data_IF_476357394803
#
_entry.id   IF_476357394803
#
_cell.length_a   1.000
_cell.length_b   1.000
_cell.length_c   1.000
_cell.angle_alpha   90.00
_cell.angle_beta   90.00
_cell.angle_gamma   90.00
#
_symmetry.space_group_name_H-M   'P 1'
#
loop_
_entity.id
_entity.type
_entity.pdbx_description
1 polymer ?
#
# COMPACT_ATOMS: atom_id res chain seq x y z
N UNK A 1 -27.38 -17.50 -46.22
CA UNK A 1 -26.25 -17.19 -44.82
C UNK A 1 -26.38 -15.74 -44.31
N UNK A 2 -26.55 -15.80 -42.93
CA UNK A 2 -26.46 -14.20 -42.13
C UNK A 2 -25.23 -14.17 -41.65
N UNK A 3 -24.62 -13.11 -41.83
CA UNK A 3 -23.75 -12.63 -40.98
C UNK A 3 -24.34 -12.05 -39.93
N UNK A 4 -24.09 -12.99 -38.56
CA UNK A 4 -24.14 -12.39 -37.20
C UNK A 4 -22.71 -11.12 -36.86
N UNK A 5 -23.58 -10.02 -36.55
CA UNK A 5 -23.13 -9.03 -36.17
C UNK A 5 -22.40 -9.66 -35.11
N UNK A 6 -20.97 -10.03 -34.56
CA UNK A 6 -20.08 -10.05 -32.97
C UNK A 6 -20.04 -8.28 -32.94
N UNK A 7 -20.69 -7.55 -32.45
CA UNK A 7 -20.64 -6.39 -31.34
C UNK A 7 -19.84 -7.29 -30.05
N UNK A 8 -18.59 -7.08 -30.28
CA UNK A 8 -17.42 -7.29 -29.40
C UNK A 8 -17.64 -6.09 -28.13
N UNK A 9 -18.25 -6.60 -27.12
CA UNK A 9 -18.61 -5.83 -25.89
C UNK A 9 -17.04 -5.10 -25.58
N UNK A 10 -17.02 -3.91 -25.69
CA UNK A 10 -16.13 -3.17 -24.92
C UNK A 10 -16.05 -3.70 -23.62
N UNK A 11 -15.87 -4.15 -22.97
CA UNK A 11 -15.89 -4.58 -21.31
C UNK A 11 -14.91 -2.83 -21.40
N UNK A 12 -15.91 -2.35 -20.63
CA UNK A 12 -15.27 -0.94 -19.81
C UNK A 12 -14.25 -1.10 -18.58
N UNK A 13 -13.28 -1.23 -18.78
CA UNK A 13 -11.88 -1.02 -18.14
C UNK A 13 -12.64 -0.55 -16.86
N UNK A 14 -12.60 -1.49 -15.70
CA UNK A 14 -13.62 -1.07 -14.28
C UNK A 14 -11.76 -0.83 -14.04
N UNK A 15 -12.00 0.69 -13.78
CA UNK A 15 -10.30 1.22 -12.85
C UNK A 15 -10.82 0.43 -11.31
N UNK A 16 -9.17 0.23 -11.04
CA UNK A 16 -9.47 -0.13 -9.70
C UNK A 16 -9.58 0.91 -8.66
N UNK A 17 -10.61 0.88 -7.84
CA UNK A 17 -10.81 2.10 -6.71
C UNK A 17 -10.11 1.63 -5.01
N UNK A 18 -9.29 2.66 -4.78
CA UNK A 18 -8.60 1.97 -3.60
C UNK A 18 -9.19 2.89 -2.79
N UNK A 19 -9.98 2.48 -1.53
CA UNK A 19 -10.38 3.51 -1.00
C UNK A 19 -9.49 3.87 0.51
N UNK A 20 -9.82 5.41 0.76
CA UNK A 20 -8.40 5.98 1.13
C UNK A 20 -7.61 6.33 0.53
N UNK A 21 -7.65 6.48 -1.03
CA UNK A 21 -6.31 6.42 -1.78
C UNK A 21 -5.66 8.52 -1.59
N UNK A 22 -6.11 9.46 -0.94
CA UNK A 22 -5.66 10.35 -0.64
C UNK A 22 -4.81 10.18 0.69
N UNK A 23 -5.15 9.22 1.36
CA UNK A 23 -4.18 9.14 3.23
C UNK A 23 -3.19 8.40 2.25
N UNK A 24 -3.31 7.47 1.38
CA UNK A 24 -2.41 6.44 0.27
C UNK A 24 -0.96 7.20 -0.19
N UNK A 25 -1.76 8.04 -1.07
CA UNK A 25 -0.98 9.56 -1.54
C UNK A 25 0.03 9.84 -0.51
N UNK A 26 -0.43 10.74 0.49
CA UNK A 26 0.48 11.25 1.78
C UNK A 26 1.06 10.58 1.85
N UNK A 27 1.12 9.12 2.09
CA UNK A 27 1.72 8.03 2.81
C UNK A 27 3.16 8.23 1.92
N UNK A 28 2.84 8.04 0.38
CA UNK A 28 3.77 7.63 -0.43
C UNK A 28 4.46 9.19 -0.77
N UNK A 29 3.93 10.03 -0.65
CA UNK A 29 4.67 10.94 -0.37
C UNK A 29 6.22 11.29 0.14
N UNK A 30 6.11 10.73 1.27
CA UNK A 30 7.26 10.61 2.49
C UNK A 30 8.46 9.87 2.32
N UNK A 31 9.64 10.84 2.35
CA UNK A 31 10.74 10.40 2.01
C UNK A 31 11.24 9.37 3.56
N UNK A 32 12.57 8.42 3.13
CA UNK A 32 12.63 7.89 4.40
C UNK A 32 13.13 8.79 5.56
N UNK A 33 13.36 9.94 5.50
CA UNK A 33 14.34 10.76 6.10
C UNK A 33 12.42 11.26 6.99
N UNK A 34 11.82 11.58 6.48
CA UNK A 34 10.15 12.21 6.75
C UNK A 34 9.45 10.82 7.97
N UNK A 35 9.46 9.77 7.37
CA UNK A 35 9.18 8.48 7.76
C UNK A 35 9.50 8.76 9.28
N UNK A 36 11.61 8.84 9.41
CA UNK A 36 12.39 8.49 10.90
C UNK A 36 12.46 9.60 11.45
N UNK A 37 11.47 10.76 11.20
CA UNK A 37 11.23 12.00 11.72
C UNK A 37 9.86 11.92 12.53
N UNK A 38 10.19 11.83 14.02
CA UNK A 38 9.00 11.34 15.12
C UNK A 38 8.39 12.86 15.57
N UNK A 39 9.31 14.26 14.34
CA UNK A 39 8.34 15.44 14.90
C UNK A 39 7.96 16.26 13.83
N UNK A 40 7.80 14.49 12.62
CA UNK A 40 7.03 15.52 11.25
C UNK A 40 5.90 16.54 11.85
N UNK A 41 4.88 15.67 12.56
CA UNK A 41 4.01 16.34 12.67
C UNK A 41 3.67 17.25 14.07
N UNK A 42 4.80 17.49 14.55
CA UNK A 42 4.30 17.97 15.98
C UNK A 42 4.02 19.57 15.60
N UNK A 43 3.03 20.08 15.93
CA UNK A 43 2.53 21.23 16.49
C UNK A 43 1.57 21.34 14.80
N UNK A 44 1.67 19.97 14.17
CA UNK A 44 0.46 20.00 13.44
C UNK A 44 -1.29 18.97 13.93
N UNK A 45 -0.87 18.91 14.80
CA UNK A 45 -1.90 18.21 15.47
C UNK A 45 -2.85 18.79 16.37
N UNK A 46 -3.68 19.43 16.25
CA UNK A 46 -4.42 20.75 17.60
C UNK A 46 -5.05 19.48 17.95
N UNK A 47 -5.31 20.23 19.67
CA UNK A 47 -6.30 19.59 20.54
C UNK A 47 -7.63 19.62 20.03
N UNK A 48 -8.44 18.22 19.72
CA UNK A 48 -9.56 17.85 18.94
C UNK A 48 -10.39 18.95 20.13
N UNK A 49 -11.60 19.79 19.14
CA UNK A 49 -12.64 20.14 20.22
C UNK A 49 -14.07 19.12 20.66
N UNK A 50 -14.37 19.56 22.09
CA UNK A 50 -15.22 19.31 22.26
C UNK A 50 -16.49 19.32 21.91
N UNK A 51 -17.00 20.22 21.21
CA UNK A 51 -18.38 20.71 20.00
C UNK A 51 -17.42 21.13 18.91
N UNK A 52 -18.51 21.13 17.52
CA UNK A 52 -18.21 21.54 16.38
C UNK A 52 -19.28 21.86 15.95
N UNK A 53 -18.98 23.03 15.00
CA UNK A 53 -20.08 24.20 14.58
C UNK A 53 -21.00 23.28 13.26
N UNK A 54 -19.87 22.52 12.68
CA UNK A 54 -20.17 21.97 11.69
C UNK A 54 -19.77 20.37 11.05
N UNK A 55 -20.33 19.58 10.69
CA UNK A 55 -19.78 18.07 9.95
C UNK A 55 -18.99 18.95 9.13
N UNK A 56 -18.09 19.49 8.61
CA UNK A 56 -17.17 20.05 7.66
C UNK A 56 -15.73 20.36 8.64
N UNK A 57 -16.39 20.95 10.02
CA UNK A 57 -15.24 21.13 11.40
C UNK A 57 -14.90 19.59 11.63
N UNK A 58 -15.83 18.98 11.77
CA UNK A 58 -15.58 17.65 13.03
C UNK A 58 -14.41 17.24 11.57
N UNK A 59 -14.88 16.83 10.36
CA UNK A 59 -13.94 15.82 9.70
C UNK A 59 -12.77 16.42 9.43
N UNK A 60 -12.21 17.55 9.56
CA UNK A 60 -11.04 18.43 9.08
C UNK A 60 -10.22 18.06 10.48
N UNK A 61 -11.03 18.16 11.58
CA UNK A 61 -10.40 18.27 12.94
C UNK A 61 -9.58 16.84 13.17
N UNK A 62 -9.72 15.49 12.37
CA UNK A 62 -9.32 14.27 12.53
C UNK A 62 -8.37 14.20 11.15
N UNK A 63 -8.37 14.87 9.81
CA UNK A 63 -7.15 15.07 9.15
C UNK A 63 -5.66 14.33 9.21
N UNK A 64 -5.17 15.67 10.45
CA UNK A 64 -3.47 15.51 10.94
C UNK A 64 -3.55 14.51 11.97
N UNK A 65 -4.35 14.38 12.61
CA UNK A 65 -4.45 13.27 13.54
C UNK A 65 -4.14 11.86 12.76
N UNK A 66 -5.13 11.33 12.37
CA UNK A 66 -4.88 10.36 11.14
C UNK A 66 -3.54 10.04 10.86
N UNK A 67 -3.19 10.71 9.81
CA UNK A 67 -1.80 11.22 9.23
C UNK A 67 -0.59 11.21 10.03
N UNK A 68 -1.17 11.47 11.34
CA UNK A 68 0.22 11.64 12.31
C UNK A 68 0.41 9.65 13.06
N UNK A 69 -1.09 9.47 12.96
CA UNK A 69 -0.76 7.73 13.76
C UNK A 69 -0.66 7.08 12.65
N UNK A 70 -0.90 7.28 11.46
CA UNK A 70 -0.32 6.67 10.39
C UNK A 70 1.50 6.63 10.30
N UNK A 71 1.69 7.75 10.67
CA UNK A 71 3.88 8.11 10.53
C UNK A 71 3.96 7.55 11.57
N UNK A 72 3.17 7.69 12.80
CA UNK A 72 3.69 6.81 14.26
C UNK A 72 3.81 5.61 14.00
N UNK A 73 2.91 4.40 13.23
CA UNK A 73 2.57 3.36 13.47
C UNK A 73 3.85 2.41 11.94
N UNK A 74 3.78 3.89 11.08
CA UNK A 74 5.32 3.38 10.20
C UNK A 74 6.63 3.95 10.99
N UNK A 75 6.67 4.53 11.59
CA UNK A 75 8.29 4.89 12.27
C UNK A 75 8.33 4.15 12.84
N UNK A 76 7.40 3.22 13.76
CA UNK A 76 7.67 2.10 14.93
C UNK A 76 8.08 0.71 13.81
N UNK A 77 7.37 0.48 12.82
CA UNK A 77 7.74 -0.69 12.08
C UNK A 77 9.46 -0.54 11.44
N UNK A 78 10.26 0.68 11.07
CA UNK A 78 10.95 0.72 10.84
C UNK A 78 12.43 0.52 11.98
N UNK A 79 11.64 0.54 13.65
CA UNK A 79 12.97 0.17 14.54
C UNK A 79 12.59 -1.21 14.79
N UNK A 80 11.81 -1.75 13.87
CA UNK A 80 11.46 -3.28 14.00
C UNK A 80 12.24 -4.40 12.22
N UNK A 81 12.74 -3.25 11.45
CA UNK A 81 12.45 -3.55 10.24
C UNK A 81 13.77 -5.39 10.22
N UNK A 82 14.39 -5.24 10.82
CA UNK A 82 15.19 -5.84 10.85
C UNK A 82 14.73 -7.27 11.06
N UNK A 83 13.41 -7.31 11.76
CA UNK A 83 12.51 -8.71 11.97
C UNK A 83 11.56 -8.90 11.04
N UNK A 84 11.47 -7.80 10.37
CA UNK A 84 10.42 -7.62 9.49
C UNK A 84 10.67 -8.40 8.33
N UNK A 85 8.89 -9.34 8.03
CA UNK A 85 9.11 -10.46 7.60
C UNK A 85 9.07 -10.15 5.80
N UNK A 86 9.52 -10.52 5.41
CA UNK A 86 10.45 -10.62 3.55
C UNK A 86 10.16 -11.34 3.03
N UNK A 87 9.78 -11.31 1.49
CA UNK A 87 8.86 -12.08 0.87
C UNK A 87 9.51 -12.06 -0.60
N UNK A 88 10.42 -12.77 -1.02
CA UNK A 88 10.93 -12.95 -2.30
C UNK A 88 10.33 -12.79 -3.58
N UNK A 89 10.58 -12.16 -3.97
CA UNK A 89 9.60 -11.86 -5.33
C UNK A 89 9.84 -12.76 -6.63
N UNK A 90 9.40 -13.71 -6.79
CA UNK A 90 9.60 -14.69 -8.28
C UNK A 90 9.60 -13.75 -9.77
N UNK A 91 8.67 -13.16 -9.42
CA UNK A 91 8.26 -12.23 -10.62
C UNK A 91 7.61 -11.06 -10.66
N UNK A 92 7.27 -9.59 -11.04
CA UNK A 92 7.04 -8.39 -11.06
C UNK A 92 6.82 -8.47 -12.06
N UNK A 93 5.47 -7.66 -13.02
CA UNK A 93 4.77 -7.18 -14.05
C UNK A 93 4.12 -5.83 -14.19
N UNK A 94 4.40 -5.02 -14.69
CA UNK A 94 2.84 -3.75 -14.37
C UNK A 94 2.02 -4.54 -15.11
N UNK A 95 0.48 -4.32 -14.22
CA UNK A 95 -0.66 -5.12 -14.18
C UNK A 95 -1.89 -4.14 -15.57
N UNK A 96 -2.26 -5.09 -15.69
CA UNK A 96 -3.52 -4.49 -17.31
C UNK A 96 -3.85 -2.94 -17.14
N UNK A 97 -3.95 -2.41 -15.31
CA UNK A 97 -4.09 -1.34 -15.67
C UNK A 97 -3.06 0.11 -14.88
N UNK A 98 -1.81 -0.50 -15.30
CA UNK A 98 -0.66 0.57 -15.21
C UNK A 98 -0.78 1.73 -15.60
N UNK A 99 -1.13 2.70 -15.01
CA UNK A 99 -1.07 3.53 -16.07
C UNK A 99 -0.39 5.24 -15.04
N UNK A 100 0.95 5.39 -15.54
CA UNK A 100 1.63 6.47 -14.91
C UNK A 100 1.16 7.82 -15.41
N UNK A 101 1.38 8.66 -14.27
CA UNK A 101 2.35 8.79 -13.56
C UNK A 101 1.84 8.03 -12.04
N UNK A 102 0.54 7.87 -11.59
CA UNK A 102 -0.35 7.67 -10.82
C UNK A 102 -0.72 6.58 -10.50
N UNK A 103 -0.79 5.39 -11.65
CA UNK A 103 -1.71 4.10 -11.12
C UNK A 103 -0.81 3.56 -11.73
N UNK A 104 0.41 3.20 -10.56
CA UNK A 104 1.63 1.90 -10.58
C UNK A 104 1.75 0.43 -10.57
N UNK A 105 0.31 0.15 -11.23
CA UNK A 105 0.21 -1.22 -10.25
C UNK A 105 0.89 -2.27 -10.80
N UNK A 106 1.27 -3.26 -10.18
CA UNK A 106 2.25 -4.12 -10.54
C UNK A 106 1.59 -5.78 -10.01
N UNK A 107 0.96 -6.61 -11.09
CA UNK A 107 1.28 -8.62 -10.96
C UNK A 107 2.50 -8.96 -9.88
N UNK A 108 2.43 -8.94 -8.72
CA UNK A 108 3.63 -9.90 -8.42
C UNK A 108 3.35 -11.50 -7.83
N UNK A 109 4.13 -12.29 -7.91
CA UNK A 109 4.33 -13.79 -7.94
C UNK A 109 5.12 -13.40 -6.81
N UNK A 110 5.03 -13.96 -5.67
CA UNK A 110 6.13 -14.48 -4.33
C UNK A 110 6.35 -15.78 -4.87
N UNK A 111 7.81 -15.99 -3.99
CA UNK A 111 8.41 -17.24 -4.31
C UNK A 111 7.45 -17.98 -3.23
N UNK A 112 7.32 -19.48 -3.41
CA UNK A 112 6.48 -20.39 -2.42
C UNK A 112 8.09 -20.91 -1.59
N UNK A 113 8.50 -20.57 -0.74
CA UNK A 113 9.22 -21.35 0.18
C UNK A 113 8.80 -23.22 0.69
N UNK A 114 9.16 -23.72 -0.27
CA UNK A 114 9.19 -25.05 -0.14
C UNK A 114 9.41 -26.02 1.27
N UNK A 115 8.59 -26.30 2.32
CA UNK A 115 8.44 -26.44 3.29
C UNK A 115 9.89 -27.02 4.39
N UNK A 116 10.85 -26.51 4.10
CA UNK A 116 12.09 -27.92 5.09
C UNK A 116 13.45 -26.62 5.33
N UNK A 117 13.13 -25.15 5.36
CA UNK A 117 13.83 -24.88 5.99
C UNK A 117 13.83 -23.06 7.13
N UNK A 118 12.84 -22.76 7.18
CA UNK A 118 12.44 -21.51 8.29
C UNK A 118 10.84 -21.88 8.97
N UNK A 119 11.07 -22.22 9.82
CA UNK A 119 10.14 -21.93 10.64
C UNK A 119 10.09 -20.41 11.61
N UNK A 120 9.92 -19.47 10.46
CA UNK A 120 9.62 -17.70 10.78
C UNK A 120 8.33 -17.80 10.07
N UNK A 121 7.47 -17.32 11.07
CA UNK A 121 6.21 -17.12 10.71
C UNK A 121 5.53 -16.63 9.23
N UNK A 122 4.12 -18.09 9.91
CA UNK A 122 3.33 -18.21 8.05
C UNK A 122 2.44 -17.12 8.13
N UNK A 123 3.29 -15.66 8.36
CA UNK A 123 2.52 -14.28 7.71
C UNK A 123 2.36 -14.59 6.22
N UNK A 124 1.51 -14.24 5.95
CA UNK A 124 1.55 -13.82 4.10
C UNK A 124 0.79 -12.59 4.12
N UNK A 125 1.09 -11.89 3.09
CA UNK A 125 0.72 -10.21 2.59
C UNK A 125 -1.21 -10.65 2.76
N UNK A 126 -1.37 -9.74 3.19
CA UNK A 126 -2.48 -9.22 2.97
C UNK A 126 -2.97 -7.40 2.40
N UNK A 127 -4.36 -7.68 2.07
CA UNK A 127 -4.96 -6.68 1.67
C UNK A 127 -4.57 -5.59 3.02
N UNK A 128 -4.53 -4.48 2.04
CA UNK A 128 -3.80 -2.78 2.73
C UNK A 128 -2.51 -3.21 3.49
N UNK A 129 -1.83 -3.93 3.24
CA UNK A 129 -0.41 -4.10 3.55
C UNK A 129 0.20 -2.98 3.01
N UNK A 130 1.17 -2.46 4.29
CA UNK A 130 1.77 -1.42 3.36
C UNK A 130 3.35 -2.33 3.02
N UNK A 131 4.31 -2.10 2.01
CA UNK A 131 5.36 -2.73 2.46
C UNK A 131 6.71 -1.51 1.43
N UNK A 132 7.88 -2.25 2.22
CA UNK A 132 9.29 -1.40 0.92
C UNK A 132 9.31 -2.60 -0.11
N UNK A 133 9.76 -1.98 -1.46
CA UNK A 133 10.55 -2.85 -2.75
C UNK A 133 11.75 -2.76 -2.18
N UNK A 134 12.32 -3.44 -1.93
CA UNK A 134 14.05 -3.59 -1.96
C UNK A 134 14.98 -4.70 -2.90
N UNK A 135 16.24 -4.49 -3.04
CA UNK A 135 16.85 -5.43 -3.83
C UNK A 135 17.02 -6.44 -2.77
N UNK A 136 17.17 -6.09 -1.72
CA UNK A 136 17.93 -7.44 -0.88
C UNK A 136 16.85 -7.42 0.54
N UNK A 137 16.97 -8.47 1.35
CA UNK A 137 16.06 -8.57 2.61
C UNK A 137 16.59 -7.75 3.32
N UNK A 138 16.07 -6.36 4.12
CA UNK A 138 17.19 -5.34 5.10
C UNK A 138 17.50 -5.76 6.15
N UNK A 139 18.15 -5.34 6.72
CA UNK A 139 18.92 -5.41 7.51
C UNK A 139 19.18 -4.35 8.48
N UNK A 140 19.22 -3.21 7.76
CA UNK A 140 19.05 -1.69 8.79
C UNK A 140 18.49 -0.71 7.43
N UNK A 141 17.94 0.33 7.68
CA UNK A 141 17.65 1.15 7.03
C UNK A 141 18.12 1.70 5.79
N UNK A 142 19.66 1.77 5.29
CA UNK A 142 20.03 2.13 4.39
C UNK A 142 19.79 1.09 2.89
N UNK A 143 19.45 -0.38 3.60
CA UNK A 143 19.08 -1.46 3.01
C UNK A 143 17.99 -1.08 1.66
N UNK A 144 16.81 -0.60 2.61
CA UNK A 144 15.69 0.07 2.30
C UNK A 144 15.68 0.74 -0.06
N UNK A 145 16.63 -0.34 -0.28
CA UNK A 145 16.96 0.54 -1.59
C UNK A 145 15.83 -0.29 -2.76
N UNK A 146 16.00 0.06 -3.46
CA UNK A 146 15.64 -0.58 -4.87
C UNK A 146 15.99 0.18 -6.56
N UNK A 147 16.99 -0.81 -6.71
CA UNK A 147 17.84 0.00 -7.71
C UNK A 147 18.78 1.52 -7.41
N UNK A 148 17.90 2.52 -7.90
CA UNK A 148 18.67 3.64 -7.65
C UNK A 148 18.16 4.68 -7.26
N UNK A 149 16.66 3.69 -6.52
CA UNK A 149 15.36 4.53 -5.48
C UNK A 149 16.06 3.87 -4.33
N UNK A 150 16.08 4.97 -3.71
CA UNK A 150 16.66 5.13 -2.23
C UNK A 150 15.38 4.76 -0.88
N UNK A 151 14.24 4.41 -1.28
CA UNK A 151 12.91 4.22 -0.75
C UNK A 151 11.65 3.88 -1.27
N UNK A 152 11.56 2.84 -1.89
CA UNK A 152 9.98 2.46 -2.57
C UNK A 152 8.77 1.57 -1.92
N UNK A 153 8.06 2.77 -1.38
CA UNK A 153 6.55 1.75 -0.59
C UNK A 153 5.56 1.47 -1.95
N UNK A 154 5.20 0.42 -1.36
CA UNK A 154 4.10 -0.19 -2.63
C UNK A 154 2.73 -0.35 -0.95
N UNK A 155 1.21 -0.42 -1.55
CA UNK A 155 0.82 -1.11 -1.14
C UNK A 155 -0.18 -2.05 -1.51
N UNK A 156 -0.75 -3.26 -0.72
CA UNK A 156 -1.24 -4.34 -1.45
C UNK A 156 -2.59 -4.17 -1.56
N UNK A 157 -2.88 -3.85 -3.22
CA UNK A 157 -4.15 -4.12 -3.49
C UNK A 157 -5.05 -5.26 -4.04
N UNK A 158 -4.52 -6.40 -3.62
CA UNK A 158 -4.87 -7.25 -4.13
C UNK A 158 -4.73 -8.63 -4.06
N UNK A 159 -4.93 -9.68 -3.37
CA UNK A 159 -4.48 -11.20 -3.16
C UNK A 159 -5.61 -11.84 -3.62
N UNK A 160 -4.91 -13.06 -4.57
CA UNK A 160 -6.00 -13.80 -5.28
C UNK A 160 -5.79 -14.83 -4.09
N UNK A 161 -7.37 -15.44 -3.91
CA UNK A 161 -7.79 -16.09 -2.94
C UNK A 161 -7.46 -17.84 -3.43
N UNK A 162 -7.02 -18.21 -4.29
CA UNK A 162 -6.85 -19.43 -4.60
C UNK A 162 -5.33 -19.70 -4.28
N UNK A 163 -4.61 -18.68 -4.62
CA UNK A 163 -3.20 -18.50 -4.18
C UNK A 163 -2.70 -17.03 -3.29
N UNK A 164 -2.26 -17.16 -2.57
CA UNK A 164 -1.76 -15.59 -1.93
C UNK A 164 -0.45 -15.45 -1.64
N UNK A 165 0.08 -15.97 -2.87
CA UNK A 165 1.61 -15.67 -3.45
C UNK A 165 1.35 -14.62 -4.56
N UNK A 166 0.09 -14.98 -5.25
CA UNK A 166 0.06 -14.20 -6.35
C UNK A 166 -0.59 -12.58 -5.33
N UNK A 167 -0.66 -11.44 -5.43
CA UNK A 167 -0.75 -9.93 -5.35
C UNK A 167 -0.39 -9.05 -6.29
N UNK A 168 -1.66 -7.81 -6.02
CA UNK A 168 -1.48 -6.93 -6.89
C UNK A 168 -0.84 -5.81 -5.98
N UNK A 169 -0.25 -5.26 -6.16
CA UNK A 169 0.61 -4.00 -5.20
C UNK A 169 0.55 -2.77 -6.11
N UNK A 170 -0.15 -1.60 -5.58
CA UNK A 170 0.21 -0.01 -6.20
C UNK A 170 1.41 0.23 -5.39
N UNK A 171 2.40 1.16 -5.97
CA UNK A 171 3.64 1.57 -6.00
C UNK A 171 3.78 3.16 -5.73
N UNK A 172 4.67 3.17 -5.23
CA UNK A 172 5.04 4.54 -4.92
C UNK A 172 5.42 5.17 -6.05
N UNK A 173 6.32 4.69 -7.03
CA UNK A 173 7.01 5.08 -7.77
C UNK A 173 7.46 3.51 -8.82
N UNK A 174 7.89 4.16 -10.18
CA UNK A 174 7.97 3.00 -11.06
C UNK A 174 8.75 2.44 -10.65
N UNK A 175 8.75 0.80 -10.56
CA UNK A 175 9.97 -0.20 -10.20
C UNK A 175 10.47 -0.36 -11.56
N UNK A 176 11.90 -0.12 -11.68
CA UNK A 176 12.79 -0.21 -12.89
C UNK A 176 13.64 -1.66 -12.84
N UNK A 177 13.31 -2.28 -13.82
CA UNK A 177 13.92 -3.19 -13.79
C UNK A 177 15.19 -3.49 -14.68
N UNK A 178 16.25 -3.23 -14.07
CA UNK A 178 17.61 -3.15 -14.25
C UNK A 178 18.67 -5.17 -14.46
N UNK A 179 18.67 -5.44 -16.13
CA UNK A 179 19.66 -6.12 -16.06
C UNK A 179 20.28 -6.93 -14.93
N UNK A 180 20.94 -6.32 -13.97
CA UNK A 180 21.39 -6.31 -13.13
C UNK A 180 20.59 -7.35 -11.60
N UNK A 181 19.50 -7.47 -11.80
CA UNK A 181 18.38 -7.82 -10.93
C UNK A 181 17.97 -9.13 -11.46
N UNK A 182 18.54 -9.72 -11.92
CA UNK A 182 18.21 -11.34 -13.05
C UNK A 182 19.59 -11.81 -12.08
N UNK A 183 19.24 -12.85 -11.07
CA UNK A 183 20.00 -14.22 -10.82
C UNK A 183 19.60 -14.82 -11.58
N UNK A 184 20.68 -15.63 -12.59
CA UNK A 184 20.36 -16.63 -13.44
C UNK A 184 20.83 -18.01 -12.44
N UNK A 185 19.66 -18.07 -12.54
CA UNK A 185 19.99 -19.66 -12.04
C UNK A 185 19.77 -20.87 -12.78
N UNK A 186 21.09 -21.93 -13.08
CA UNK A 186 20.53 -22.84 -14.13
C UNK A 186 20.31 -24.27 -13.07
N UNK A 187 19.26 -24.84 -13.39
CA UNK A 187 18.61 -25.88 -13.29
C UNK A 187 17.95 -26.95 -13.69
N UNK A 188 18.79 -27.80 -14.56
CA UNK A 188 18.48 -28.74 -15.45
C UNK A 188 18.71 -27.97 -16.73
N UNK A 189 17.98 -28.43 -18.28
CA UNK A 189 18.29 -28.26 -19.38
C UNK A 189 17.81 -26.63 -19.73
N UNK A 190 18.07 -25.68 -18.62
CA UNK A 190 16.88 -24.28 -19.04
C UNK A 190 17.56 -23.34 -17.82
N UNK A 191 17.74 -21.91 -18.18
CA UNK A 191 18.01 -20.43 -17.73
C UNK A 191 16.93 -20.45 -16.74
N UNK A 192 16.76 -20.41 -15.72
CA UNK A 192 15.84 -19.45 -14.95
C UNK A 192 16.16 -18.06 -14.34
N UNK A 193 15.53 -17.36 -14.90
CA UNK A 193 15.85 -15.98 -14.48
C UNK A 193 15.28 -15.62 -12.89
N UNK A 194 15.89 -14.87 -12.16
CA UNK A 194 14.99 -14.38 -10.94
C UNK A 194 14.91 -13.25 -10.56
N UNK A 195 14.04 -12.63 -10.13
CA UNK A 195 14.45 -11.32 -9.48
C UNK A 195 14.77 -10.90 -8.36
N UNK A 196 16.07 -9.90 -8.39
CA UNK A 196 16.61 -10.47 -6.32
C UNK A 196 15.76 -8.70 -5.71
N UNK A 197 14.54 -9.25 -6.01
CA UNK A 197 13.61 -8.16 -5.06
C UNK A 197 13.17 -8.91 -3.79
N UNK A 198 12.71 -8.31 -2.73
CA UNK A 198 12.25 -8.56 -1.71
C UNK A 198 10.80 -7.44 -1.47
N UNK A 199 9.36 -7.72 -0.91
CA UNK A 199 8.71 -6.92 -0.46
C UNK A 199 8.80 -7.44 0.84
N UNK A 200 8.83 -6.56 1.95
CA UNK A 200 9.13 -6.41 3.25
C UNK A 200 8.20 -5.63 3.83
N UNK A 201 7.16 -6.66 4.68
CA UNK A 201 6.05 -5.93 5.19
C UNK A 201 6.43 -4.60 6.19
N UNK A 202 5.72 -3.54 6.11
CA UNK A 202 6.18 -2.30 7.27
C UNK A 202 4.77 -2.17 8.28
N UNK A 203 3.54 -1.77 8.12
CA UNK A 203 2.24 -1.99 9.02
C UNK A 203 1.00 -2.44 7.93
N UNK A 204 0.03 -2.71 8.20
CA UNK A 204 -1.27 -2.62 7.65
C UNK A 204 -2.26 -1.07 7.82
N UNK A 205 -2.48 -1.53 6.93
CA UNK A 205 -3.04 0.46 6.52
C UNK A 205 -4.77 0.28 7.21
N UNK A 206 -4.88 -0.77 6.94
CA UNK A 206 -6.75 -1.10 6.57
C UNK A 206 -7.56 -0.13 7.80
N UNK A 207 -7.18 -0.09 8.92
CA UNK A 207 -7.28 0.39 10.38
C UNK A 207 -7.60 1.96 9.84
N UNK A 208 -6.57 3.11 9.53
CA UNK A 208 -6.38 4.09 9.43
C UNK A 208 -7.29 4.66 7.75
N UNK A 209 -7.14 3.46 6.47
CA UNK A 209 -7.74 3.71 5.97
C UNK A 209 -9.24 3.97 6.24
N UNK A 210 -9.79 2.51 6.69
CA UNK A 210 -11.22 2.73 6.82
C UNK A 210 -11.85 3.67 8.01
N UNK A 211 -11.18 4.50 8.78
CA UNK A 211 -11.36 5.81 9.61
C UNK A 211 -11.37 6.95 9.18
N UNK A 212 -10.46 6.94 7.90
CA UNK A 212 -10.47 8.15 6.66
C UNK A 212 -11.33 8.26 5.48
N UNK A 213 -11.69 6.81 5.41
CA UNK A 213 -12.77 6.46 4.24
C UNK A 213 -14.52 6.81 5.34
N UNK A 214 -14.37 6.71 6.46
CA UNK A 214 -15.79 7.34 7.36
C UNK A 214 -16.23 8.65 7.71
N UNK A 215 -14.48 9.81 7.64
CA UNK A 215 -14.11 10.84 7.70
C UNK A 215 -14.27 11.60 6.01
N UNK A 216 -13.76 11.12 5.37
CA UNK A 216 -14.61 11.50 4.10
C UNK A 216 -15.53 10.75 2.97
N UNK A 217 -17.04 11.04 4.00
CA UNK A 217 -18.10 10.10 3.06
C UNK A 217 -18.48 10.85 1.87
N UNK A 218 -18.85 10.03 0.93
CA UNK A 218 -19.38 10.58 -0.63
C UNK A 218 -20.88 11.64 -0.07
N UNK A 219 -20.86 12.46 -0.63
CA UNK A 219 -22.10 13.58 -0.38
C UNK A 219 -23.42 12.67 -0.73
N UNK A 220 -23.63 11.40 -1.45
CA UNK A 220 -24.54 10.41 -1.57
C UNK A 220 -24.64 9.44 -1.09
N UNK A 221 -23.77 9.29 -0.18
CA UNK A 221 -23.70 7.91 0.32
C UNK A 221 -23.76 7.81 2.06
N UNK A 222 -23.03 8.78 2.49
CA UNK A 222 -22.91 8.98 3.92
C UNK A 222 -23.99 9.27 5.32
N UNK A 223 -24.62 8.69 6.38
CA UNK A 223 -25.47 9.27 7.28
C UNK A 223 -25.21 10.43 7.74
N UNK A 224 -24.56 11.45 7.21
CA UNK A 224 -24.50 12.79 7.00
C UNK A 224 -25.70 13.37 7.79
N UNK A 225 -26.68 13.17 7.85
CA UNK A 225 -28.20 13.47 8.71
C UNK A 225 -28.03 12.66 10.33
N UNK A 226 -27.80 11.97 10.55
CA UNK A 226 -27.16 11.56 11.92
C UNK A 226 -26.16 12.39 12.54
N UNK A 227 -25.17 12.73 11.91
CA UNK A 227 -23.87 13.55 12.08
C UNK A 227 -24.16 14.81 12.86
N UNK A 228 -24.91 15.04 11.69
CA UNK A 228 -25.34 16.54 11.82
C UNK A 228 -26.09 16.83 13.17
N UNK A 229 -27.43 15.44 13.61
CA UNK A 229 -27.70 16.11 14.19
C UNK A 229 -27.25 15.66 15.87
N UNK A 230 -26.56 14.75 15.83
CA UNK A 230 -25.60 14.33 17.11
C UNK A 230 -24.86 15.39 17.62
N UNK A 231 -24.00 16.70 16.13
CA UNK A 231 -23.15 17.59 16.57
C UNK A 231 -24.02 18.54 16.50
N UNK A 232 -25.13 19.14 16.60
CA UNK A 232 -26.25 20.08 16.71
C UNK A 232 -27.02 19.37 17.91
N UNK A 233 -27.15 18.75 18.93
CA UNK A 233 -28.07 18.34 19.90
C UNK A 233 -26.62 18.45 21.49
N UNK A 234 -25.23 19.12 21.11
CA UNK A 234 -24.61 19.57 21.75
C UNK A 234 -24.35 21.66 21.74
N UNK A 235 -25.08 22.09 20.94
CA UNK A 235 -24.93 23.32 21.00
C UNK A 235 -26.66 23.95 21.30
N UNK A 236 -27.25 23.19 22.22
CA UNK A 236 -28.37 23.25 22.62
C UNK A 236 -28.61 23.58 24.54
#
# INVERSE_FOLDING_TARGET
MQRLWEVKEKKEKKERIIKGRDLVDVVFSWSVRDVLNSKLYKGKVDKIPNTFQSSKEYFKSFVNPIIEETHAALLSSMETLRRAPAFKVWEIKPAKDFKPPKNLYYEVTLQTVSDNTTKGDGKLLEFNDLIAVTDNKPCRIDDLRCSNEPYLLALVCGVNEDNPHLITILASKPIVFEEGHMETRKKGKGVKKSLSLFCVYLTNMMTNIRIWTALHPDPEGGNLKLISKVLKSHNE
#
